data_IF_064048021835
#
_entry.id   IF_064048021835
#
_cell.length_a   1.000
_cell.length_b   1.000
_cell.length_c   1.000
_cell.angle_alpha   90.00
_cell.angle_beta   90.00
_cell.angle_gamma   90.00
#
_symmetry.space_group_name_H-M   'P 1'
#
loop_
_entity.id
_entity.type
_entity.pdbx_description
1 polymer ?
#
# COMPACT_ATOMS: atom_id res chain seq x y z
N UNK A 1 -14.54 -6.91 -14.27
CA UNK A 1 -13.36 -6.12 -14.21
C UNK A 1 -12.38 -6.78 -14.72
N UNK A 2 -11.21 -6.95 -15.41
CA UNK A 2 -9.62 -7.18 -15.12
C UNK A 2 -8.57 -6.24 -15.09
N UNK A 3 -7.47 -6.71 -14.68
CA UNK A 3 -6.60 -5.75 -14.70
C UNK A 3 -6.27 -5.13 -16.26
N UNK A 4 -5.95 -3.67 -15.99
CA UNK A 4 -5.80 -3.16 -17.06
C UNK A 4 -6.83 -3.17 -18.97
N UNK A 5 -7.96 -3.32 -18.01
CA UNK A 5 -9.15 -4.02 -18.98
C UNK A 5 -9.32 -2.07 -20.02
N UNK A 6 -9.54 -1.23 -19.35
CA UNK A 6 -9.99 0.17 -19.40
C UNK A 6 -8.98 0.75 -20.18
N UNK A 7 -7.41 0.79 -19.62
CA UNK A 7 -6.35 1.35 -20.20
C UNK A 7 -6.75 2.11 -22.21
N UNK A 8 -5.78 2.92 -22.18
CA UNK A 8 -5.97 3.15 -23.54
C UNK A 8 -4.40 1.99 -24.35
N UNK A 9 -4.54 1.20 -25.51
CA UNK A 9 -3.69 0.40 -25.89
C UNK A 9 -3.15 0.80 -27.00
N UNK A 10 -1.40 0.51 -27.38
CA UNK A 10 -1.18 0.31 -28.46
C UNK A 10 -0.31 -1.34 -29.03
N UNK A 11 -0.57 -1.82 -30.15
CA UNK A 11 0.30 -2.65 -30.12
C UNK A 11 1.41 -2.76 -30.86
N UNK A 12 2.57 -3.38 -29.84
CA UNK A 12 3.66 -3.61 -30.75
C UNK A 12 4.24 -4.97 -30.79
N UNK A 13 4.51 -5.87 -32.54
CA UNK A 13 5.17 -7.23 -32.95
C UNK A 13 3.91 -7.97 -32.11
N UNK A 14 2.48 -7.84 -31.97
CA UNK A 14 1.78 -8.60 -31.60
C UNK A 14 1.37 -8.44 -30.12
N UNK A 15 2.27 -7.37 -29.28
CA UNK A 15 1.31 -7.72 -27.81
C UNK A 15 1.17 -5.85 -27.72
N UNK A 16 0.14 -6.35 -26.80
CA UNK A 16 -0.53 -5.17 -26.74
C UNK A 16 -0.39 -4.73 -25.31
N UNK A 17 -0.01 -3.72 -25.24
CA UNK A 17 0.44 -2.58 -24.36
C UNK A 17 -0.65 -1.56 -23.38
N UNK A 18 -1.10 -1.57 -22.73
CA UNK A 18 -1.83 -0.68 -21.77
C UNK A 18 -1.13 0.55 -20.96
N UNK A 19 -2.23 1.80 -21.46
CA UNK A 19 -1.14 2.72 -19.99
C UNK A 19 -2.36 3.75 -20.06
N UNK A 20 -2.68 3.97 -18.81
CA UNK A 20 -3.42 4.62 -17.98
C UNK A 20 -3.33 4.78 -16.87
N UNK A 21 -2.92 6.12 -16.40
CA UNK A 21 -2.40 6.58 -14.83
C UNK A 21 -2.52 7.89 -14.48
N UNK A 22 -3.18 8.10 -13.34
CA UNK A 22 -2.99 9.48 -12.85
C UNK A 22 -1.38 9.69 -12.37
N UNK A 23 -0.60 10.55 -13.18
CA UNK A 23 0.78 10.71 -13.01
C UNK A 23 1.04 12.16 -12.91
N UNK A 24 2.12 12.27 -11.44
CA UNK A 24 2.54 13.41 -10.72
C UNK A 24 3.80 13.51 -11.29
N UNK A 25 4.49 14.45 -11.66
CA UNK A 25 5.71 14.70 -12.18
C UNK A 25 6.59 14.81 -11.52
N UNK A 26 8.06 14.98 -12.10
CA UNK A 26 9.04 15.54 -10.79
C UNK A 26 8.78 17.00 -10.31
N UNK A 27 8.51 17.78 -9.11
CA UNK A 27 8.01 18.66 -8.76
C UNK A 27 6.60 19.09 -8.88
N UNK A 28 5.91 17.92 -8.69
CA UNK A 28 4.60 18.09 -8.40
C UNK A 28 4.43 18.27 -6.97
N UNK A 29 3.86 18.74 -6.03
CA UNK A 29 3.67 19.19 -4.74
C UNK A 29 1.84 19.45 -4.49
N UNK A 30 1.81 19.63 -2.84
CA UNK A 30 0.47 19.92 -2.67
C UNK A 30 -1.01 18.96 -3.26
N UNK A 31 -0.97 18.29 -3.71
CA UNK A 31 -1.86 17.25 -4.13
C UNK A 31 -2.70 16.95 -3.61
N UNK A 32 -3.83 16.66 -3.86
CA UNK A 32 -5.19 15.72 -2.96
C UNK A 32 -6.26 15.25 -3.87
N UNK A 33 -5.96 13.33 -3.23
CA UNK A 33 -7.24 12.96 -3.97
C UNK A 33 -7.68 12.21 -3.08
N UNK A 34 -9.08 12.45 -2.89
CA UNK A 34 -10.18 11.86 -2.02
C UNK A 34 -11.56 11.92 -2.63
N UNK A 35 -11.88 10.59 -1.82
CA UNK A 35 -13.30 10.06 -2.52
C UNK A 35 -13.28 9.54 -4.03
N UNK A 36 -11.91 8.89 -4.16
CA UNK A 36 -12.04 8.74 -5.55
C UNK A 36 -12.23 6.60 -5.62
N UNK A 37 -12.89 6.72 -6.98
CA UNK A 37 -12.32 4.98 -7.27
C UNK A 37 -11.46 5.11 -8.85
N UNK A 38 -10.62 4.79 -8.62
CA UNK A 38 -9.42 4.71 -9.53
C UNK A 38 -9.34 2.71 -10.25
N UNK A 39 -9.52 2.52 -11.47
CA UNK A 39 -9.60 1.14 -11.37
C UNK A 39 -9.51 0.92 -13.20
N UNK A 40 -9.22 -0.10 -13.48
CA UNK A 40 -8.65 -0.97 -14.85
C UNK A 40 -7.99 0.24 -15.85
N UNK A 41 -6.82 0.25 -15.09
CA UNK A 41 -5.29 0.89 -15.55
C UNK A 41 -4.16 0.38 -15.24
N UNK A 42 -3.13 1.06 -16.12
CA UNK A 42 -1.12 0.47 -15.86
C UNK A 42 -1.06 0.57 -14.39
N UNK A 43 -1.05 1.82 -14.10
CA UNK A 43 -0.47 2.27 -12.32
C UNK A 43 -2.02 2.64 -12.27
N UNK A 44 -2.12 2.70 -10.66
CA UNK A 44 -3.35 3.17 -10.55
C UNK A 44 -2.93 5.35 -10.44
N UNK A 45 -2.02 5.22 -9.35
CA UNK A 45 -1.44 6.39 -9.36
C UNK A 45 0.32 5.98 -9.57
N UNK A 46 0.65 6.90 -10.45
CA UNK A 46 2.49 7.24 -10.29
C UNK A 46 2.82 8.56 -9.92
N UNK A 47 4.02 8.26 -9.21
CA UNK A 47 4.79 9.53 -8.63
C UNK A 47 6.06 9.34 -8.91
N UNK A 48 6.34 10.60 -9.51
CA UNK A 48 7.94 10.65 -9.82
C UNK A 48 8.28 11.16 -8.88
N UNK A 49 9.92 11.41 -8.72
CA UNK A 49 11.09 12.04 -7.52
C UNK A 49 10.48 13.65 -7.37
N UNK A 50 10.56 13.70 -5.98
CA UNK A 50 10.25 15.16 -5.62
C UNK A 50 11.15 15.39 -5.14
N UNK A 51 11.28 16.79 -5.09
CA UNK A 51 12.62 18.02 -5.11
C UNK A 51 12.56 18.71 -3.69
N UNK A 52 11.49 18.53 -3.35
CA UNK A 52 11.44 19.19 -1.39
C UNK A 52 10.71 18.48 -0.93
N UNK A 53 10.70 18.96 0.56
CA UNK A 53 9.80 18.67 1.58
C UNK A 53 8.60 18.56 1.60
N UNK A 54 7.71 19.36 0.82
CA UNK A 54 6.22 19.03 0.89
C UNK A 54 5.69 17.94 0.21
N UNK A 55 4.52 17.67 1.04
CA UNK A 55 4.08 16.26 0.30
C UNK A 55 3.42 16.52 -0.82
N UNK A 56 4.07 15.41 -1.74
CA UNK A 56 3.57 15.57 -3.46
C UNK A 56 1.70 15.37 -3.53
N UNK A 57 1.39 14.30 -2.58
CA UNK A 57 -0.15 14.14 -2.90
C UNK A 57 -0.87 13.49 -1.45
N UNK A 58 -1.60 13.85 -1.12
CA UNK A 58 -2.09 13.27 0.17
C UNK A 58 -3.72 12.32 -0.65
N UNK A 59 -3.41 11.36 -0.63
CA UNK A 59 -4.46 10.10 -0.84
C UNK A 59 -5.39 9.95 0.15
N UNK A 60 -6.99 9.90 0.29
CA UNK A 60 -7.91 9.75 1.14
C UNK A 60 -9.07 8.97 0.47
N UNK A 61 -9.34 7.92 1.64
CA UNK A 61 -11.02 7.62 1.32
C UNK A 61 -11.08 7.17 -0.63
N UNK A 62 -9.96 6.17 -1.01
CA UNK A 62 -10.35 5.74 -2.00
C UNK A 62 -9.80 4.59 -2.21
N UNK A 63 -10.10 3.91 -3.31
CA UNK A 63 -9.79 2.55 -3.93
C UNK A 63 -9.24 2.72 -5.35
N UNK A 64 -8.63 2.18 -5.49
CA UNK A 64 -7.28 1.69 -6.69
C UNK A 64 -7.30 0.23 -6.41
N UNK A 65 -7.87 -0.19 -8.03
CA UNK A 65 -8.33 -1.56 -8.07
C UNK A 65 -8.42 -1.91 -9.99
N UNK A 66 -7.58 -3.51 -10.03
CA UNK A 66 -7.64 -3.85 -11.21
C UNK A 66 -6.60 -2.83 -12.13
N UNK A 67 -5.60 -3.06 -11.65
CA UNK A 67 -3.98 -2.29 -12.04
C UNK A 67 -3.13 -3.41 -12.53
N UNK A 68 -2.86 -3.17 -14.30
CA UNK A 68 -1.87 -4.26 -14.85
C UNK A 68 -0.72 -4.25 -14.57
N UNK A 69 0.11 -3.19 -13.42
CA UNK A 69 1.23 -2.78 -12.82
C UNK A 69 0.81 -2.60 -11.57
N UNK A 70 0.98 -1.47 -11.06
CA UNK A 70 0.24 -1.24 -9.26
C UNK A 70 -0.68 -0.41 -8.90
N UNK A 71 -1.10 -0.56 -7.69
CA UNK A 71 -2.06 0.50 -7.36
C UNK A 71 -1.26 2.23 -7.59
N UNK A 72 -0.31 1.98 -6.51
CA UNK A 72 0.65 2.68 -5.96
C UNK A 72 2.09 2.97 -6.57
N UNK A 73 2.64 3.52 -7.58
CA UNK A 73 4.00 3.59 -7.63
C UNK A 73 4.55 4.99 -7.41
N UNK A 74 5.22 4.59 -6.48
CA UNK A 74 6.03 6.20 -5.70
C UNK A 74 7.62 6.06 -6.08
N UNK A 75 8.00 7.14 -6.23
CA UNK A 75 9.64 7.03 -6.47
C UNK A 75 10.36 8.08 -5.76
N UNK A 76 10.94 8.37 -4.41
CA UNK A 76 11.30 9.04 -3.85
C UNK A 76 10.38 10.16 -3.48
N UNK A 77 9.30 10.25 -3.11
CA UNK A 77 8.42 11.36 -3.16
C UNK A 77 7.76 11.26 -1.73
N UNK A 78 7.02 12.41 -1.33
CA UNK A 78 6.44 12.27 -0.04
C UNK A 78 5.00 12.18 -0.02
N UNK A 79 4.24 10.72 0.38
CA UNK A 79 2.90 10.62 0.47
C UNK A 79 2.61 10.13 1.75
N UNK A 80 1.32 10.92 1.58
CA UNK A 80 -0.04 10.13 2.92
C UNK A 80 -1.09 9.86 1.80
N UNK A 81 -1.42 8.43 3.05
CA UNK A 81 -2.39 7.75 2.60
C UNK A 81 -3.31 7.74 3.69
N UNK A 82 -4.34 7.50 3.87
CA UNK A 82 -5.34 6.94 4.76
C UNK A 82 -6.70 6.69 4.50
N UNK A 83 -7.16 6.00 4.97
CA UNK A 83 -8.67 4.86 4.54
C UNK A 83 -8.64 4.88 2.82
N UNK A 84 -7.81 3.75 2.79
CA UNK A 84 -7.45 3.48 1.46
C UNK A 84 -7.69 2.08 0.70
N UNK A 85 -8.14 1.76 0.03
CA UNK A 85 -8.15 0.35 -0.29
C UNK A 85 -7.60 0.03 -1.38
N UNK A 86 -6.39 -0.81 -1.94
CA UNK A 86 -5.57 -1.32 -2.88
C UNK A 86 -5.95 -2.55 -3.05
N UNK A 87 -5.92 -3.12 -4.41
CA UNK A 87 -5.67 -4.56 -4.54
C UNK A 87 -6.34 -4.84 -5.95
N UNK A 88 -6.22 -6.25 -6.40
CA UNK A 88 -6.02 -7.42 -7.47
C UNK A 88 -5.56 -6.15 -8.23
N UNK A 89 -4.09 -5.74 -8.17
CA UNK A 89 -2.63 -5.41 -8.99
C UNK A 89 -2.21 -6.50 -9.51
N UNK A 90 -1.59 -6.31 -11.14
CA UNK A 90 -0.77 -7.53 -11.16
C UNK A 90 0.48 -8.23 -10.80
N UNK A 91 1.67 -7.04 -10.21
CA UNK A 91 2.62 -6.42 -9.40
C UNK A 91 2.65 -6.16 -8.34
N UNK A 92 2.30 -5.04 -7.92
CA UNK A 92 2.10 -4.60 -6.46
C UNK A 92 0.74 -3.55 -5.86
N UNK A 93 0.75 -3.77 -4.72
CA UNK A 93 -0.63 -3.07 -4.25
C UNK A 93 0.03 -1.43 -4.02
N UNK A 94 1.27 -1.59 -3.81
CA UNK A 94 1.95 -0.38 -3.09
C UNK A 94 3.71 -0.82 -3.52
N UNK A 95 4.39 0.16 -4.42
CA UNK A 95 5.90 0.14 -4.78
C UNK A 95 5.94 1.44 -4.25
N UNK A 96 6.89 1.23 -3.29
CA UNK A 96 7.74 2.70 -2.80
C UNK A 96 8.94 2.51 -2.84
N UNK A 97 9.51 3.36 -3.65
CA UNK A 97 11.34 2.80 -4.59
C UNK A 97 11.73 4.16 -4.58
N UNK A 98 13.18 3.87 -4.54
CA UNK A 98 14.13 4.45 -4.48
C UNK A 98 13.88 5.78 -3.50
N UNK A 99 13.70 5.34 -2.05
CA UNK A 99 13.74 5.95 -1.06
C UNK A 99 12.52 7.17 -1.23
N UNK A 100 12.50 7.97 -0.26
CA UNK A 100 11.31 9.24 0.21
C UNK A 100 10.54 9.00 0.98
N UNK A 101 9.57 9.87 1.86
CA UNK A 101 8.80 9.66 2.83
C UNK A 101 7.33 9.20 2.59
N UNK A 102 6.89 8.44 3.21
CA UNK A 102 5.65 7.44 3.74
C UNK A 102 5.12 7.51 4.65
N UNK A 103 3.43 7.99 4.75
CA UNK A 103 2.52 8.02 5.74
C UNK A 103 1.05 6.52 5.24
N UNK A 104 1.48 5.86 6.01
CA UNK A 104 -0.31 4.91 5.20
C UNK A 104 -0.92 4.89 7.33
N UNK A 105 -1.77 5.27 6.67
CA UNK A 105 -2.69 5.13 7.55
C UNK A 105 -4.41 4.67 7.26
N UNK A 106 -4.44 3.73 8.23
CA UNK A 106 -5.64 2.46 7.84
C UNK A 106 -5.95 1.89 6.60
N UNK A 107 -5.23 1.95 5.99
CA UNK A 107 -5.12 1.08 4.92
C UNK A 107 -5.17 -0.28 4.54
N UNK A 108 -6.04 -0.81 3.25
CA UNK A 108 -5.70 -2.07 3.21
C UNK A 108 -5.08 -2.28 1.90
N UNK A 109 -3.62 -3.37 1.67
CA UNK A 109 -3.13 -3.09 0.46
C UNK A 109 -2.93 -4.76 0.10
N UNK A 110 -3.72 -5.21 -0.71
CA UNK A 110 -3.83 -6.57 -0.45
C UNK A 110 -4.01 -7.59 -2.24
N UNK A 111 -3.40 -8.30 -2.46
CA UNK A 111 -3.25 -9.22 -3.82
C UNK A 111 -3.73 -10.36 -3.88
N UNK A 112 -4.84 -11.01 -4.07
CA UNK A 112 -4.83 -12.18 -4.49
C UNK A 112 -5.13 -12.87 -5.22
N UNK A 113 -5.02 -12.01 -6.53
CA UNK A 113 -4.87 -12.79 -8.25
C UNK A 113 -3.99 -11.93 -8.81
N UNK A 114 -2.85 -11.67 -8.02
CA UNK A 114 -1.61 -11.34 -8.79
C UNK A 114 -1.03 -12.03 -9.99
N UNK A 115 -0.94 -12.33 -11.20
CA UNK A 115 -0.13 -12.63 -12.06
C UNK A 115 1.24 -13.18 -11.79
N UNK A 116 1.85 -12.06 -11.37
CA UNK A 116 3.45 -12.06 -10.99
C UNK A 116 3.77 -12.14 -9.79
N UNK A 117 4.66 -12.82 -9.37
CA UNK A 117 4.82 -13.48 -8.31
C UNK A 117 5.51 -12.33 -7.28
N UNK A 118 5.28 -11.01 -7.14
CA UNK A 118 4.98 -10.10 -6.33
C UNK A 118 4.67 -9.44 -5.50
N UNK A 119 5.63 -9.13 -4.42
CA UNK A 119 4.36 -8.97 -2.49
C UNK A 119 3.81 -7.88 -3.00
N UNK A 120 2.32 -7.79 -2.45
CA UNK A 120 1.04 -6.55 -2.23
C UNK A 120 2.31 -5.15 -2.08
N UNK A 121 3.41 -4.71 -0.81
CA UNK A 121 3.89 -4.12 -0.89
C UNK A 121 5.71 -4.04 -0.98
N UNK A 122 6.20 -3.33 -1.43
CA UNK A 122 7.85 -3.30 -1.83
C UNK A 122 8.03 -2.10 -1.15
N UNK A 123 9.30 -1.88 -0.68
CA UNK A 123 9.86 -0.32 0.06
C UNK A 123 11.20 -1.01 -0.34
N UNK A 124 11.72 0.24 -0.56
CA UNK A 124 13.54 0.02 -1.38
C UNK A 124 13.93 1.69 -1.39
N UNK A 125 14.91 1.84 -1.20
CA UNK A 125 16.05 3.17 -1.16
C UNK A 125 16.89 3.12 -2.62
N UNK A 126 16.95 1.96 -3.23
CA UNK A 126 18.30 2.06 -4.39
C UNK A 126 17.71 1.32 -5.78
N UNK A 127 18.98 1.83 -6.84
CA UNK A 127 18.18 1.79 -7.98
C UNK A 127 19.89 1.25 -8.76
N UNK A 128 19.99 0.30 -9.50
CA UNK A 128 21.27 0.76 -10.69
C UNK A 128 20.84 1.31 -12.02
N UNK A 129 21.39 2.10 -12.43
CA UNK A 129 21.38 3.07 -13.79
C UNK A 129 22.76 2.72 -14.07
N UNK A 130 22.79 2.23 -15.78
CA UNK A 130 24.02 3.30 -16.23
C UNK A 130 25.48 2.66 -15.71
N UNK A 131 25.55 1.46 -15.00
CA UNK A 131 26.92 0.64 -14.03
C UNK A 131 26.72 1.79 -12.56
N UNK A 132 25.88 2.95 -12.00
CA UNK A 132 25.77 3.47 -10.47
C UNK A 132 24.90 3.22 -10.20
N UNK A 133 25.43 3.31 -8.94
CA UNK A 133 24.38 2.47 -7.73
C UNK A 133 24.04 4.05 -7.18
N UNK A 134 22.62 4.19 -7.28
CA UNK A 134 22.13 5.26 -6.55
C UNK A 134 21.26 5.04 -5.16
N UNK A 135 21.60 5.52 -3.94
CA UNK A 135 20.38 5.47 -2.66
C UNK A 135 20.04 6.43 -2.43
N UNK A 136 19.01 6.37 -1.62
CA UNK A 136 18.31 7.47 -0.87
C UNK A 136 17.75 7.49 0.37
N UNK A 137 17.51 8.62 1.03
CA UNK A 137 16.80 8.49 2.23
C UNK A 137 15.16 7.86 2.33
N UNK A 138 15.14 7.20 3.07
CA UNK A 138 13.63 6.24 3.31
C UNK A 138 13.14 6.63 4.56
N UNK A 139 11.94 6.87 5.13
CA UNK A 139 11.26 6.98 5.82
C UNK A 139 10.08 6.25 5.32
N UNK A 140 9.25 5.56 5.89
CA UNK A 140 7.98 4.89 5.63
C UNK A 140 7.35 4.58 7.28
N UNK A 141 6.13 5.00 7.70
CA UNK A 141 5.26 4.77 8.44
C UNK A 141 3.61 4.22 8.27
N UNK A 142 3.99 2.61 8.74
CA UNK A 142 2.40 2.10 8.48
C UNK A 142 1.67 1.49 9.51
N UNK A 143 0.29 2.17 9.90
CA UNK A 143 -0.61 1.94 10.98
C UNK A 143 -1.78 1.44 10.52
N UNK A 144 -2.09 1.10 11.68
CA UNK A 144 -3.38 0.57 11.64
C UNK A 144 -3.73 0.07 10.27
N UNK A 145 -2.83 -0.85 9.64
CA UNK A 145 -2.98 -0.97 8.19
C UNK A 145 -3.14 -2.80 7.91
N UNK A 146 -3.51 -3.04 6.90
CA UNK A 146 -3.31 -4.82 6.52
C UNK A 146 -3.02 -4.65 5.23
N UNK A 147 -1.70 -5.29 5.51
CA UNK A 147 -0.56 -5.98 4.09
C UNK A 147 -1.06 -7.79 3.71
N UNK A 148 -1.89 -8.21 2.97
CA UNK A 148 -1.83 -9.00 2.84
C UNK A 148 -1.95 -9.81 0.96
N UNK A 149 -2.59 -11.25 0.90
CA UNK A 149 -3.01 -11.59 -0.43
C UNK A 149 -1.93 -13.28 -0.62
N UNK A 150 -2.12 -13.37 -1.79
CA UNK A 150 -1.80 -14.92 -2.32
C UNK A 150 -0.56 -15.50 -1.71
N UNK A 151 0.51 -14.85 -1.67
CA UNK A 151 2.18 -15.39 -1.63
C UNK A 151 2.37 -15.41 0.08
N UNK A 152 3.61 -16.06 0.29
CA UNK A 152 3.79 -16.59 1.44
C UNK A 152 4.17 -15.68 2.52
N UNK A 153 5.19 -14.14 1.70
CA UNK A 153 5.12 -13.10 2.39
C UNK A 153 4.32 -11.94 1.31
N UNK A 154 3.84 -11.40 1.35
CA UNK A 154 3.31 -9.70 0.67
C UNK A 154 3.90 -8.66 1.03
N UNK A 155 5.03 -8.69 1.96
CA UNK A 155 6.00 -7.46 2.24
C UNK A 155 7.04 -8.28 1.93
N UNK A 156 8.03 -7.02 1.23
CA UNK A 156 9.51 -6.94 1.11
C UNK A 156 10.25 -5.70 1.29
N UNK A 157 11.49 -5.47 1.76
CA UNK A 157 12.05 -4.98 2.52
C UNK A 157 12.96 -4.71 1.83
N UNK A 158 13.98 -3.63 0.96
CA UNK A 158 15.34 -3.71 0.34
C UNK A 158 16.08 -2.72 0.70
N UNK A 159 16.69 -2.50 1.69
CA UNK A 159 17.68 -1.76 1.90
C UNK A 159 19.14 -2.09 1.13
N UNK A 160 19.49 -0.47 0.85
CA UNK A 160 20.80 -0.74 0.51
C UNK A 160 21.92 -0.63 1.87
N UNK A 161 22.27 -1.91 1.67
CA UNK A 161 23.36 -2.05 2.81
C UNK A 161 24.70 -1.23 2.65
N UNK A 162 25.76 -0.54 3.78
CA UNK A 162 26.57 -0.05 3.48
C UNK A 162 26.58 0.99 2.97
N UNK A 163 25.77 2.08 2.73
CA UNK A 163 25.69 3.24 2.62
C UNK A 163 25.15 4.31 2.95
N UNK A 164 25.37 5.46 3.83
CA UNK A 164 25.29 6.26 4.83
C UNK A 164 23.96 7.15 4.52
N UNK A 165 23.17 6.59 4.54
CA UNK A 165 21.51 6.84 3.52
C UNK A 165 21.22 6.35 5.33
N UNK A 166 19.31 7.26 5.27
CA UNK A 166 18.76 6.98 6.36
C UNK A 166 17.72 5.65 5.77
N UNK A 167 17.13 4.65 6.63
CA UNK A 167 16.28 3.90 6.05
C UNK A 167 15.54 3.05 7.27
N UNK A 168 14.54 4.44 7.63
CA UNK A 168 13.60 3.92 8.74
C UNK A 168 12.06 3.66 8.35
N UNK A 169 12.02 2.37 8.52
CA UNK A 169 10.63 2.06 8.91
C UNK A 169 10.04 1.75 10.17
N UNK A 170 8.64 1.93 10.13
CA UNK A 170 7.62 1.25 11.58
C UNK A 170 6.18 0.89 10.72
N UNK A 171 5.88 -0.12 11.28
CA UNK A 171 4.97 -0.78 11.49
C UNK A 171 3.88 -0.94 12.52
N UNK A 172 3.46 -0.22 12.85
CA UNK A 172 2.99 -0.16 14.09
C UNK A 172 0.94 -0.82 14.00
N UNK A 173 0.62 -1.42 14.95
CA UNK A 173 -0.62 -2.17 14.80
C UNK A 173 -1.34 -2.27 13.46
N UNK A 174 -0.38 -3.31 12.32
CA UNK A 174 -0.60 -4.04 11.35
C UNK A 174 -0.89 -5.27 11.69
N UNK A 175 -1.75 -6.03 10.34
CA UNK A 175 -1.80 -7.34 10.04
C UNK A 175 -0.95 -7.30 8.93
N UNK A 176 0.09 -8.15 9.07
CA UNK A 176 0.80 -8.62 8.22
C UNK A 176 0.99 -9.91 7.72
N UNK A 177 1.38 -10.12 6.00
CA UNK A 177 1.60 -11.56 5.97
C UNK A 177 2.90 -11.73 5.22
N UNK A 178 3.49 -12.40 6.36
CA UNK A 178 5.02 -12.55 5.88
C UNK A 178 5.53 -14.12 5.99
N UNK A 179 6.65 -14.63 5.35
CA UNK A 179 6.96 -15.87 5.27
C UNK A 179 7.41 -15.73 7.05
N UNK A 180 7.36 -16.99 7.41
CA UNK A 180 7.92 -17.65 8.89
C UNK A 180 9.17 -17.47 9.35
N UNK A 181 10.51 -16.81 8.88
CA UNK A 181 11.48 -17.00 8.32
C UNK A 181 11.70 -15.11 8.40
N UNK A 182 10.62 -14.50 7.94
CA UNK A 182 10.95 -13.00 8.26
C UNK A 182 11.04 -12.87 9.74
N UNK A 183 11.89 -11.89 9.85
CA UNK A 183 12.24 -11.53 11.38
C UNK A 183 11.94 -10.43 11.68
N UNK A 184 10.70 -10.38 13.06
CA UNK A 184 10.31 -9.27 13.05
C UNK A 184 10.24 -9.12 14.87
N UNK A 185 11.66 -9.34 15.26
CA UNK A 185 11.89 -9.30 16.64
C UNK A 185 12.20 -7.51 17.49
N UNK A 186 12.54 -6.82 16.38
CA UNK A 186 12.82 -5.21 16.23
C UNK A 186 11.08 -4.60 17.14
N UNK A 187 11.22 -4.82 18.07
CA UNK A 187 9.88 -3.97 18.02
C UNK A 187 9.85 -2.35 17.84
N UNK A 188 10.67 -1.91 17.74
CA UNK A 188 10.85 -0.33 17.24
C UNK A 188 10.34 -0.29 15.80
N UNK A 189 10.74 -1.38 15.19
CA UNK A 189 10.29 -1.42 13.38
C UNK A 189 8.64 -2.18 13.36
N UNK A 190 8.78 -3.04 14.40
CA UNK A 190 7.46 -3.89 14.39
C UNK A 190 7.04 -4.49 15.64
N UNK A 191 5.91 -2.99 15.49
CA UNK A 191 5.01 -2.27 17.07
C UNK A 191 3.61 -3.08 17.00
N UNK A 192 3.22 -4.46 17.62
CA UNK A 192 1.85 -4.72 18.18
C UNK A 192 1.39 -5.47 16.54
N UNK A 193 1.96 -6.39 16.35
CA UNK A 193 1.94 -7.02 14.93
C UNK A 193 1.01 -8.13 14.78
N UNK A 194 -0.16 -8.20 14.37
CA UNK A 194 -0.81 -9.52 13.90
C UNK A 194 -0.29 -10.34 12.57
N UNK A 195 0.22 -11.79 12.76
CA UNK A 195 0.84 -11.97 11.82
C UNK A 195 0.00 -13.50 10.70
N UNK A 196 0.09 -13.26 9.61
CA UNK A 196 -0.10 -14.50 9.38
C UNK A 196 0.73 -15.26 8.80
N UNK A 197 0.70 -16.61 8.84
CA UNK A 197 -0.89 -17.06 8.70
C UNK A 197 -1.66 -18.13 9.23
N UNK A 198 -1.15 -17.54 10.83
CA UNK A 198 -2.52 -17.73 12.24
C UNK A 198 -3.33 -16.84 12.08
N UNK A 199 -3.29 -15.71 11.59
CA UNK A 199 -3.86 -14.63 12.04
C UNK A 199 -4.54 -14.16 11.17
N UNK A 200 -5.49 -14.39 10.46
CA UNK A 200 -6.46 -13.65 8.94
C UNK A 200 -6.79 -12.87 9.04
N UNK A 201 -6.82 -12.06 7.88
CA UNK A 201 -8.31 -10.69 8.08
C UNK A 201 -9.11 -11.03 7.80
N UNK A 202 -9.40 -12.27 7.21
CA UNK A 202 -10.96 -12.78 6.95
C UNK A 202 -11.98 -11.80 6.32
N UNK A 203 -11.89 -11.80 5.11
CA UNK A 203 -12.27 -10.34 4.64
C UNK A 203 -14.02 -11.03 3.95
N UNK A 204 -15.13 -10.34 3.71
CA UNK A 204 -16.63 -10.54 3.84
C UNK A 204 -16.41 -11.49 2.27
N UNK A 205 -16.07 -10.86 1.57
CA UNK A 205 -16.38 -11.67 -0.55
C UNK A 205 -14.91 -10.95 -1.24
N UNK A 206 -13.50 -10.89 -1.27
CA UNK A 206 -12.87 -10.90 -1.35
C UNK A 206 -12.27 -10.94 -3.32
N UNK A 207 -12.95 -11.65 -3.49
CA UNK A 207 -13.51 -12.35 -5.13
C UNK A 207 -14.35 -11.32 -6.12
N UNK A 208 -15.39 -10.40 -4.91
CA UNK A 208 -16.31 -10.01 -5.97
C UNK A 208 -15.75 -8.01 -5.17
N UNK A 209 -14.61 -8.15 -4.70
CA UNK A 209 -13.66 -6.91 -3.83
C UNK A 209 -14.64 -6.38 -2.60
N UNK A 210 -15.35 -7.25 -2.09
CA UNK A 210 -15.54 -6.68 -0.43
C UNK A 210 -14.81 -7.20 0.31
N UNK A 211 -13.84 -6.06 0.89
CA UNK A 211 -12.78 -6.41 1.85
C UNK A 211 -13.04 -5.91 3.15
N UNK A 212 -14.21 -5.25 3.78
CA UNK A 212 -15.43 -5.26 4.58
C UNK A 212 -14.78 -7.09 5.37
N UNK A 213 -14.35 -6.44 6.78
CA UNK A 213 -14.08 -7.65 7.89
C UNK A 213 -15.33 -8.45 8.24
N UNK A 214 -14.93 -9.49 8.04
CA UNK A 214 -15.83 -10.66 8.43
C UNK A 214 -16.10 -10.70 9.87
N UNK A 215 -16.86 -11.67 10.73
CA UNK A 215 -17.63 -11.38 12.65
C UNK A 215 -16.00 -12.59 12.82
N UNK A 216 -14.95 -13.25 12.72
CA UNK A 216 -14.02 -13.51 12.91
C UNK A 216 -12.90 -13.06 12.23
N UNK A 217 -12.53 -12.25 12.05
CA UNK A 217 -11.29 -11.51 11.16
C UNK A 217 -10.25 -11.14 12.72
N UNK A 218 -8.93 -11.35 12.40
CA UNK A 218 -7.98 -11.08 13.28
C UNK A 218 -7.32 -9.39 13.38
N UNK A 219 -7.81 -8.52 12.65
CA UNK A 219 -7.68 -7.63 12.22
C UNK A 219 -8.99 -6.72 12.64
N UNK A 220 -9.76 -7.60 13.66
CA UNK A 220 -10.85 -6.58 14.32
C UNK A 220 -10.55 -6.55 15.54
N UNK A 221 -10.90 -4.79 16.16
CA UNK A 221 -10.71 -4.71 17.56
C UNK A 221 -8.98 -4.62 17.78
N UNK A 222 -7.84 -4.28 16.52
CA UNK A 222 -6.47 -3.69 16.87
C UNK A 222 -6.06 -3.13 16.79
N UNK A 223 -6.59 -1.69 16.49
CA UNK A 223 -5.75 -0.31 16.06
C UNK A 223 -5.78 0.03 16.80
N UNK A 224 -4.27 1.00 16.93
CA UNK A 224 -4.10 1.88 17.79
C UNK A 224 -5.20 3.22 17.84
N UNK A 225 -5.73 3.73 19.12
CA UNK A 225 -7.34 4.57 19.04
C UNK A 225 -6.65 5.74 18.84
N UNK A 226 -5.13 6.08 19.11
CA UNK A 226 -4.65 7.79 18.92
C UNK A 226 -4.53 7.93 17.53
N UNK A 227 -5.20 6.84 16.62
CA UNK A 227 -5.15 7.91 15.15
C UNK A 227 -6.92 7.97 15.08
N UNK A 228 -7.83 7.61 15.81
CA UNK A 228 -9.23 7.98 15.68
C UNK A 228 -9.46 9.57 15.75
N UNK A 229 -8.30 10.44 16.56
CA UNK A 229 -8.35 11.78 16.35
C UNK A 229 -8.62 12.91 14.75
N UNK A 230 -7.52 12.02 14.29
CA UNK A 230 -7.25 12.33 12.85
C UNK A 230 -8.16 11.73 11.48
N UNK A 231 -8.91 10.35 12.23
CA UNK A 231 -9.06 8.98 11.11
C UNK A 231 -10.28 9.02 12.03
N UNK A 232 -11.93 9.51 12.22
CA UNK A 232 -12.60 8.73 13.31
C UNK A 232 -13.32 8.03 11.86
N UNK A 233 -13.75 8.26 10.75
CA UNK A 233 -14.21 7.89 9.73
C UNK A 233 -13.54 6.68 8.73
N UNK A 234 -14.37 5.54 8.36
CA UNK A 234 -13.64 4.43 7.90
C UNK A 234 -13.83 4.82 5.70
N UNK A 235 -13.21 3.98 4.71
CA UNK A 235 -13.47 4.07 3.82
C UNK A 235 -14.83 3.96 3.27
N UNK A 236 -15.75 4.00 4.06
CA UNK A 236 -17.22 3.63 3.70
C UNK A 236 -18.20 4.84 4.93
N UNK A 237 -17.06 5.43 5.42
CA UNK A 237 -17.82 6.68 6.04
C UNK A 237 -18.66 6.11 7.98
N UNK A 238 -18.18 4.96 8.11
CA UNK A 238 -18.43 4.27 8.95
C UNK A 238 -17.89 5.12 10.43
N UNK A 239 -18.40 5.38 11.34
CA UNK A 239 -17.47 5.94 12.56
C UNK A 239 -16.79 4.57 13.32
N UNK A 240 -15.57 4.72 13.66
CA UNK A 240 -14.40 3.96 13.83
C UNK A 240 -14.72 4.13 15.62
N UNK A 241 -15.28 2.59 15.98
CA UNK A 241 -15.00 2.78 17.61
C UNK A 241 -13.88 2.95 18.29
N UNK A 242 -14.16 2.90 19.56
CA UNK A 242 -13.05 2.66 20.52
C UNK A 242 -11.54 2.33 20.57
N UNK A 243 -11.61 1.10 19.41
CA UNK A 243 -10.77 -0.28 19.45
C UNK A 243 -10.88 0.00 18.37
N UNK A 244 -10.26 0.35 17.17
CA UNK A 244 -10.50 0.56 15.48
C UNK A 244 -10.22 -0.32 15.10
N UNK A 245 -10.67 -1.14 14.04
CA UNK A 245 -10.56 -2.16 13.10
C UNK A 245 -9.22 -1.71 12.26
N UNK A 246 -8.26 -2.60 11.87
CA UNK A 246 -7.50 -2.57 10.82
C UNK A 246 -7.60 -2.65 9.59
N UNK A 247 -7.34 -1.78 8.98
CA UNK A 247 -7.01 -1.46 7.13
C UNK A 247 -8.51 -0.50 7.12
N UNK A 248 -9.08 -0.20 5.62
CA UNK A 248 -9.55 0.70 5.60
C UNK A 248 -11.09 0.50 5.78
N UNK A 249 -11.50 -0.70 6.27
CA UNK A 249 -12.87 -0.65 6.87
C UNK A 249 -13.05 -0.60 8.76
N UNK A 250 -14.05 -0.18 9.02
CA UNK A 250 -14.58 -0.38 10.54
C UNK A 250 -15.67 -1.35 10.34
N UNK A 251 -15.73 -2.69 11.12
CA UNK A 251 -16.89 -3.69 11.13
C UNK A 251 -17.76 -3.26 12.25
N UNK A 252 -19.15 -2.81 11.72
CA UNK A 252 -20.33 -2.93 12.95
C UNK A 252 -20.91 -4.49 13.16
N UNK A 253 -20.68 -3.99 14.51
CA UNK A 253 -21.57 -5.15 15.09
C UNK A 253 -22.68 -5.53 15.42
N UNK A 254 -23.21 -5.92 14.90
CA UNK A 254 -25.08 -6.66 15.01
C UNK A 254 -25.49 -7.26 16.06
#
# INVERSE_FOLDING_TARGET
DKPGQWGASYEINGNKYYFGNIHFLTGSSGNTINYAIIKNGTKGIQIDNHVDDETTLTLSNTVISNMSISGIYAQTTNLDVCNTLIYNCDYYAAALTLGGKYNFVHTTLVNYAARHLMPSLVINNHYTRDDEFHVYDLEAHFANSVIHGSLASELMIDEALDYDTQFDFQFENCLLKVDPRFVMDDTTLFKNIVSAPTDLPRFVNPAEGDFRLDTLSAAKDRGNPAYLIDYPLDLDGVERDSLPDLGAYERIEQ
#
